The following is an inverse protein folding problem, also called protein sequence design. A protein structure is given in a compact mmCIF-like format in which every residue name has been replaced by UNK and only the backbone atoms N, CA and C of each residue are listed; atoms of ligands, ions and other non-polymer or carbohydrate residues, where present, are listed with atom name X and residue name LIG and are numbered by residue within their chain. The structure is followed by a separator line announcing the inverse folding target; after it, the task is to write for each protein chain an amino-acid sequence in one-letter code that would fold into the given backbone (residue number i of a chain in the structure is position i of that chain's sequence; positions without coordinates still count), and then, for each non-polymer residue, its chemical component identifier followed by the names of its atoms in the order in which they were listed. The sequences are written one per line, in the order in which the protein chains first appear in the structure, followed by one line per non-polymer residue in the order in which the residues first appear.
data_IF_923915196161
#
_entry.id   IF_923915196161
#
_cell.length_a   1.000
_cell.length_b   1.000
_cell.length_c   1.000
_cell.angle_alpha   90.00
_cell.angle_beta   90.00
_cell.angle_gamma   90.00
#
_symmetry.space_group_name_H-M   'P 1'
#
loop_
_entity.id
_entity.type
_entity.pdbx_description
1 polymer ?
#
# COMPACT_ATOMS: atom_id res chain seq x y z
N UNK A 1 4.99 -9.83 17.92
CA UNK A 1 3.89 -10.25 18.62
C UNK A 1 2.99 -10.61 18.12
N UNK A 2 2.34 -12.23 18.24
CA UNK A 2 1.19 -12.29 17.54
C UNK A 2 0.28 -11.66 18.63
N UNK A 3 -0.86 -10.88 18.30
CA UNK A 3 -1.94 -10.76 19.03
C UNK A 3 -3.10 -11.34 18.87
N UNK A 4 -3.33 -11.87 19.67
CA UNK A 4 -4.91 -12.89 19.77
C UNK A 4 -6.03 -11.69 19.58
N UNK A 5 -6.14 -11.50 18.70
CA UNK A 5 -7.80 -10.72 18.45
C UNK A 5 -8.94 -11.18 18.15
N UNK A 6 -8.79 -13.04 19.03
CA UNK A 6 -9.52 -13.43 19.20
C UNK A 6 -10.47 -14.07 20.77
N UNK A 7 -10.13 -12.78 21.55
CA UNK A 7 -10.79 -12.40 23.24
C UNK A 7 -10.76 -11.15 23.30
N UNK A 8 -11.58 -10.81 24.02
CA UNK A 8 -11.30 -9.59 25.03
C UNK A 8 -12.75 -8.59 24.58
N UNK A 9 -12.79 -7.30 24.40
CA UNK A 9 -13.77 -6.67 23.99
C UNK A 9 -13.52 -6.15 22.44
N UNK A 10 -14.27 -6.76 21.45
CA UNK A 10 -14.37 -6.28 20.26
C UNK A 10 -14.10 -4.94 19.73
N UNK A 11 -14.94 -3.85 20.41
CA UNK A 11 -14.84 -2.63 20.28
C UNK A 11 -13.69 -2.01 20.25
N UNK A 12 -12.60 -2.94 21.80
CA UNK A 12 -11.38 -2.16 22.22
C UNK A 12 -10.45 -2.72 21.10
N UNK A 13 -10.56 -3.89 20.58
CA UNK A 13 -9.63 -4.40 19.32
C UNK A 13 -9.60 -3.89 18.17
N UNK A 14 -10.89 -3.49 17.71
CA UNK A 14 -10.79 -2.42 16.86
C UNK A 14 -10.41 -1.07 16.64
N UNK A 15 -10.76 -0.68 17.78
CA UNK A 15 -9.88 0.60 18.22
C UNK A 15 -8.71 0.64 18.16
N UNK A 16 -7.47 -0.46 19.11
CA UNK A 16 -6.43 -1.11 18.79
C UNK A 16 -5.70 -1.23 17.61
N UNK A 17 -6.56 -1.80 16.89
CA UNK A 17 -5.87 -1.92 15.70
C UNK A 17 -6.26 -1.04 14.34
N UNK A 18 -7.20 -0.02 14.21
CA UNK A 18 -7.64 0.82 13.59
C UNK A 18 -6.48 2.24 13.63
N UNK A 19 -6.60 2.34 14.92
CA UNK A 19 -5.34 3.67 15.07
C UNK A 19 -4.46 3.70 14.43
N UNK A 20 -3.58 2.75 14.63
CA UNK A 20 -2.13 2.52 13.88
C UNK A 20 -2.14 2.47 12.11
N UNK A 21 -3.41 1.94 12.52
CA UNK A 21 -3.98 1.88 10.64
C UNK A 21 -4.01 3.11 9.71
N UNK A 22 -4.86 3.77 10.58
CA UNK A 22 -5.39 4.80 10.24
C UNK A 22 -4.34 5.98 10.64
N UNK A 23 -3.44 6.13 11.21
CA UNK A 23 -2.34 6.72 11.19
C UNK A 23 -1.23 6.16 10.21
N UNK A 24 -1.08 5.27 9.69
CA UNK A 24 -0.26 4.58 8.24
C UNK A 24 -0.64 5.53 7.46
N UNK A 25 -2.32 5.31 6.83
CA UNK A 25 -2.64 6.00 5.65
C UNK A 25 -2.46 7.68 5.96
N UNK A 26 -2.70 8.12 7.22
CA UNK A 26 -2.14 9.77 7.04
C UNK A 26 -0.75 9.71 6.69
N UNK A 27 0.12 9.10 7.21
CA UNK A 27 1.65 9.04 7.00
C UNK A 27 1.69 8.98 5.93
N UNK A 28 1.27 8.00 4.88
CA UNK A 28 1.42 7.69 3.60
C UNK A 28 0.63 8.68 2.61
N UNK A 29 -0.59 9.46 2.86
CA UNK A 29 -0.56 11.07 2.54
C UNK A 29 0.15 12.17 2.53
N UNK A 30 0.66 12.20 3.92
CA UNK A 30 1.30 13.54 4.27
C UNK A 30 2.53 13.06 3.32
N UNK A 31 3.71 12.29 3.03
CA UNK A 31 4.67 12.26 2.58
C UNK A 31 4.40 12.17 1.12
N UNK A 32 3.51 11.74 0.36
CA UNK A 32 2.50 12.40 -0.90
C UNK A 32 2.36 14.03 -1.36
N UNK A 33 2.08 14.32 0.02
CA UNK A 33 2.01 15.84 -0.50
C UNK A 33 2.72 16.42 0.10
N UNK A 34 4.03 16.22 0.59
CA UNK A 34 5.31 16.75 0.93
C UNK A 34 5.97 16.33 0.01
N UNK A 35 6.13 15.56 -1.27
CA UNK A 35 6.75 15.42 -2.19
C UNK A 35 6.13 16.66 -3.15
N UNK A 36 5.29 17.01 -3.71
CA UNK A 36 4.47 17.79 -4.23
C UNK A 36 4.87 19.61 -3.67
N UNK A 37 4.84 19.47 -2.68
CA UNK A 37 4.86 20.76 -1.71
C UNK A 37 6.92 21.58 -1.62
N UNK A 38 7.06 20.28 -1.76
CA UNK A 38 8.94 20.39 -1.37
C UNK A 38 9.40 20.67 -3.16
N UNK A 39 8.43 19.67 -4.11
CA UNK A 39 8.64 20.06 -5.50
C UNK A 39 8.55 21.44 -5.92
N UNK A 40 7.14 21.57 -5.23
CA UNK A 40 6.86 23.18 -6.07
C UNK A 40 7.28 24.08 -5.17
N UNK A 41 8.09 24.13 -4.18
CA UNK A 41 9.09 25.14 -3.73
C UNK A 41 10.60 25.16 -3.98
N UNK A 42 11.00 24.45 -4.69
CA UNK A 42 12.09 24.74 -5.36
C UNK A 42 12.37 24.51 -6.93
N UNK A 43 11.19 24.08 -7.23
CA UNK A 43 11.56 23.46 -8.91
C UNK A 43 9.88 24.44 -9.92
N UNK A 44 10.29 24.61 -10.68
CA UNK A 44 9.80 25.11 -11.68
C UNK A 44 7.68 24.14 -11.73
N UNK A 45 7.26 24.56 -12.94
CA UNK A 45 5.49 24.70 -13.04
C UNK A 45 5.21 22.81 -13.95
N UNK A 46 7.02 22.89 -14.79
CA UNK A 46 6.82 21.43 -15.53
C UNK A 46 7.12 20.43 -14.76
N UNK A 47 8.13 20.57 -13.06
CA UNK A 47 8.50 19.34 -12.68
C UNK A 47 7.75 19.25 -11.55
N UNK A 48 6.72 20.64 -10.77
CA UNK A 48 5.61 19.86 -10.18
C UNK A 48 4.91 18.80 -10.91
N UNK A 49 4.31 19.28 -12.42
CA UNK A 49 3.73 18.39 -13.16
C UNK A 49 4.29 17.23 -13.69
N UNK A 50 4.97 17.02 -13.81
CA UNK A 50 5.83 15.55 -13.94
C UNK A 50 5.45 15.16 -12.27
N UNK A 51 6.21 15.30 -11.61
CA UNK A 51 5.85 14.56 -10.04
C UNK A 51 4.69 14.07 -10.04
N UNK A 52 3.46 14.95 -10.19
CA UNK A 52 1.90 14.78 -10.06
C UNK A 52 1.54 13.82 -10.71
N UNK A 53 1.72 13.83 -12.11
CA UNK A 53 1.55 12.50 -13.03
C UNK A 53 2.21 11.45 -12.78
N UNK A 54 3.29 11.21 -12.15
CA UNK A 54 3.76 10.27 -11.86
C UNK A 54 3.53 9.63 -10.89
N UNK A 55 3.32 10.53 -9.73
CA UNK A 55 2.88 10.36 -8.38
C UNK A 55 1.39 9.63 -8.48
N UNK A 56 0.79 9.86 -9.26
CA UNK A 56 -0.85 9.21 -9.68
C UNK A 56 -0.46 8.06 -10.37
N UNK A 57 0.46 7.72 -11.25
CA UNK A 57 0.55 6.49 -11.69
C UNK A 57 0.92 5.76 -10.75
N UNK A 58 1.80 5.59 -10.07
CA UNK A 58 2.72 4.89 -8.67
C UNK A 58 1.54 4.70 -8.12
N UNK A 59 0.21 5.78 -7.60
CA UNK A 59 -0.91 5.73 -6.54
C UNK A 59 -1.40 4.07 -7.18
N UNK A 60 -1.86 4.70 -8.12
CA UNK A 60 -2.59 3.62 -9.23
C UNK A 60 -2.26 1.98 -9.07
N UNK A 61 -1.08 1.76 -9.27
CA UNK A 61 -0.37 0.77 -9.24
C UNK A 61 -0.06 0.37 -7.47
N UNK A 62 -0.33 0.97 -6.49
CA UNK A 62 0.12 0.85 -5.13
C UNK A 62 -1.52 0.04 -4.88
N UNK A 63 -2.23 0.69 -4.93
CA UNK A 63 -3.78 0.74 -5.11
C UNK A 63 -3.93 -0.55 -5.53
N UNK A 64 -3.65 -1.14 -6.54
CA UNK A 64 -3.70 -2.79 -7.19
C UNK A 64 -3.32 -3.70 -6.37
N UNK A 65 -2.08 -3.01 -6.02
CA UNK A 65 -0.44 -4.15 -5.12
C UNK A 65 -1.34 -4.37 -3.52
N UNK A 66 -2.13 -3.18 -3.17
CA UNK A 66 -2.78 -3.03 -1.87
C UNK A 66 -4.08 -4.12 -2.03
N UNK A 67 -4.79 -3.99 -2.67
CA UNK A 67 -5.70 -5.00 -2.93
C UNK A 67 -5.42 -6.36 -2.85
N UNK A 68 -4.60 -6.73 -3.80
CA UNK A 68 -4.10 -8.00 -3.85
C UNK A 68 -3.87 -8.54 -2.56
N UNK A 69 -3.00 -7.82 -1.99
CA UNK A 69 -2.06 -7.81 -0.54
C UNK A 69 -3.21 -8.15 0.47
N UNK A 70 -4.72 -7.95 0.87
CA UNK A 70 -5.90 -8.15 1.47
C UNK A 70 -5.90 -9.73 1.45
N UNK A 71 -6.43 -9.78 -0.04
CA UNK A 71 -6.21 -11.64 -0.32
C UNK A 71 -5.16 -11.78 0.79
N UNK A 72 -3.87 -12.08 0.81
CA UNK A 72 -2.82 -12.27 1.83
C UNK A 72 -3.37 -12.56 3.37
N UNK A 73 -3.77 -11.24 3.83
CA UNK A 73 -4.12 -10.66 4.89
C UNK A 73 -5.28 -11.33 5.35
N UNK A 74 -5.85 -11.42 4.92
CA UNK A 74 -7.30 -12.30 5.21
C UNK A 74 -6.78 -14.18 5.09
N UNK A 75 -5.94 -14.85 4.32
CA UNK A 75 -5.54 -15.98 4.49
C UNK A 75 -4.47 -16.03 5.32
N UNK A 76 -3.74 -15.40 5.89
CA UNK A 76 -3.07 -15.36 7.11
C UNK A 76 -3.26 -15.14 8.38
N UNK A 77 -4.40 -14.47 8.70
CA UNK A 77 -5.35 -13.91 9.54
C UNK A 77 -6.39 -15.41 9.90
N UNK A 78 -6.92 -15.55 8.85
CA UNK A 78 -7.95 -17.13 9.34
C UNK A 78 -6.86 -18.40 9.66
N UNK A 79 -6.48 -18.49 8.63
CA UNK A 79 -4.63 -19.90 9.55
C UNK A 79 -4.27 -19.36 11.07
N UNK A 80 -4.02 -18.05 11.27
CA UNK A 80 -3.47 -17.61 13.00
C UNK A 80 -4.62 -17.79 13.39
N UNK A 81 -5.84 -17.50 13.29
CA UNK A 81 -6.83 -17.77 14.07
C UNK A 81 -7.53 -19.06 14.30
N UNK A 82 -6.85 -19.76 13.49
CA UNK A 82 -7.25 -21.33 13.29
C UNK A 82 -6.22 -22.59 14.23
N UNK A 83 -5.53 -21.49 14.62
CA UNK A 83 -3.95 -22.03 15.17
C UNK A 83 -3.16 -22.78 14.18
N UNK A 84 -3.19 -22.91 13.20
CA UNK A 84 -2.59 -23.75 12.24
C UNK A 84 -1.43 -22.38 11.59
N UNK A 85 -0.22 -22.76 12.27
CA UNK A 85 1.07 -21.92 11.34
C UNK A 85 1.92 -22.13 10.29
N UNK A 86 1.82 -23.29 10.15
CA UNK A 86 2.13 -24.30 9.13
C UNK A 86 1.41 -23.41 7.47
N UNK A 87 -0.26 -23.57 7.88
CA UNK A 87 -0.76 -22.67 6.78
C UNK A 87 -0.59 -21.20 6.86
N UNK A 88 -0.46 -20.98 7.94
CA UNK A 88 -0.39 -19.21 7.74
C UNK A 88 1.45 -18.94 6.99
N UNK A 89 2.19 -19.77 7.36
CA UNK A 89 3.72 -19.92 6.60
C UNK A 89 3.77 -20.57 5.33
N UNK A 90 2.92 -21.06 4.60
CA UNK A 90 2.32 -21.23 3.19
C UNK A 90 1.83 -20.22 2.45
N UNK A 91 0.98 -19.71 2.89
CA UNK A 91 0.39 -18.19 2.69
C UNK A 91 1.09 -17.18 2.78
N UNK A 92 2.33 -17.34 3.80
CA UNK A 92 3.36 -15.87 3.97
C UNK A 92 4.21 -16.04 2.07
N UNK A 93 4.81 -17.63 2.09
CA UNK A 93 5.96 -17.74 1.34
C UNK A 93 4.89 -17.79 -0.26
N UNK A 94 3.49 -18.43 -0.48
CA UNK A 94 2.86 -18.23 -1.81
C UNK A 94 2.65 -16.46 -2.17
N UNK A 95 2.47 -15.91 -1.00
CA UNK A 95 2.18 -14.34 -1.22
C UNK A 95 3.24 -13.85 -1.98
N UNK A 96 4.46 -13.93 -1.72
CA UNK A 96 5.91 -13.42 -1.93
C UNK A 96 5.94 -14.20 -3.68
N UNK A 97 5.50 -15.46 -3.89
CA UNK A 97 6.33 -15.70 -5.24
C UNK A 97 4.95 -15.10 -6.26
N UNK A 98 3.78 -15.16 -5.56
CA UNK A 98 2.64 -14.68 -6.30
C UNK A 98 2.91 -13.15 -6.79
N UNK A 99 3.47 -12.17 -5.55
CA UNK A 99 3.63 -10.91 -6.12
C UNK A 99 5.05 -10.93 -6.68
N UNK A 100 5.76 -11.78 -6.80
CA UNK A 100 7.14 -11.47 -7.89
C UNK A 100 6.79 -12.23 -9.49
N UNK A 101 5.73 -13.46 -9.12
CA UNK A 101 4.91 -13.56 -10.66
C UNK A 101 4.35 -12.19 -11.12
N UNK A 102 3.57 -11.52 -10.47
CA UNK A 102 2.67 -10.02 -11.16
C UNK A 102 3.70 -9.27 -11.17
N UNK A 103 5.14 -9.26 -10.45
CA UNK A 103 5.76 -8.06 -11.09
C UNK A 103 6.76 -7.95 -12.62
N UNK A 104 7.08 -9.74 -12.18
CA UNK A 104 7.79 -9.57 -13.41
C UNK A 104 7.11 -9.75 -15.26
N UNK A 105 5.69 -10.15 -14.72
CA UNK A 105 4.04 -10.29 -15.74
C UNK A 105 4.06 -8.35 -16.07
N UNK A 106 4.03 -8.00 -15.29
CA UNK A 106 3.26 -6.37 -15.40
C UNK A 106 4.29 -5.47 -15.98
N UNK A 107 5.60 -5.56 -15.39
CA UNK A 107 6.83 -4.98 -16.22
C UNK A 107 6.49 -4.25 -17.66
N UNK A 108 6.33 -5.26 -18.32
CA UNK A 108 6.17 -4.59 -19.58
C UNK A 108 4.78 -4.11 -20.23
N UNK A 109 3.84 -4.46 -19.56
CA UNK A 109 2.60 -3.82 -19.94
C UNK A 109 2.65 -2.38 -19.56
N UNK A 110 2.96 -2.29 -18.47
CA UNK A 110 2.86 -0.89 -17.98
C UNK A 110 3.91 0.20 -18.29
N UNK A 111 4.79 0.06 -19.15
CA UNK A 111 5.50 0.59 -19.53
C UNK A 111 5.00 1.17 -21.31
N UNK A 112 4.19 0.26 -21.69
CA UNK A 112 3.73 0.77 -22.86
C UNK A 112 2.30 1.45 -22.80
N UNK A 113 1.44 1.72 -21.31
CA UNK A 113 0.06 2.21 -21.33
C UNK A 113 0.10 3.63 -20.78
N UNK A 114 1.28 4.45 -20.79
CA UNK A 114 1.13 5.52 -20.18
C UNK A 114 1.65 6.73 -21.23
N UNK A 115 0.12 7.07 -21.66
CA UNK A 115 0.25 8.32 -22.39
C UNK A 115 0.48 9.45 -21.91
N UNK A 116 2.05 10.15 -21.42
CA UNK A 116 2.02 11.34 -21.04
C UNK A 116 2.33 12.32 -21.67
N UNK A 117 1.82 13.67 -21.60
CA UNK A 117 1.77 15.09 -22.17
C UNK A 117 3.20 14.88 -22.77
N UNK A 118 3.63 16.00 -24.10
CA UNK A 118 4.59 15.84 -24.75
C UNK A 118 5.55 16.79 -23.69
N UNK A 119 5.08 18.11 -23.08
CA UNK A 119 5.88 18.98 -22.34
C UNK A 119 6.66 18.16 -21.48
N UNK A 120 5.81 17.53 -20.30
CA UNK A 120 5.93 16.92 -18.87
C UNK A 120 6.47 15.26 -19.49
N UNK A 121 6.97 15.17 -20.79
CA UNK A 121 7.21 13.63 -20.96
C UNK A 121 8.43 13.24 -20.60
N UNK A 122 9.84 14.55 -20.88
CA UNK A 122 11.23 13.71 -19.49
C UNK A 122 11.26 13.65 -18.38
N UNK A 123 10.64 14.92 -17.96
CA UNK A 123 10.84 14.46 -16.11
C UNK A 123 10.11 13.49 -15.34
N UNK A 124 8.41 13.30 -16.14
CA UNK A 124 7.88 11.95 -16.37
C UNK A 124 8.20 10.77 -16.09
N UNK A 125 8.88 10.78 -17.29
CA UNK A 125 9.33 9.40 -17.57
C UNK A 125 10.85 9.11 -16.70
N UNK A 126 11.41 9.94 -16.26
CA UNK A 126 12.51 9.45 -15.80
C UNK A 126 12.23 9.29 -14.15
N UNK A 127 11.11 10.38 -13.92
CA UNK A 127 10.48 9.81 -12.39
C UNK A 127 10.09 8.47 -12.36
N UNK A 128 9.24 8.34 -13.27
CA UNK A 128 8.41 6.80 -13.76
C UNK A 128 9.65 5.46 -13.75
N UNK A 129 10.61 5.66 -14.35
CA UNK A 129 11.54 4.78 -14.66
C UNK A 129 12.28 4.32 -13.23
N UNK A 130 12.46 5.38 -12.55
CA UNK A 130 13.10 5.32 -10.94
C UNK A 130 12.53 4.86 -9.74
N UNK A 131 11.23 5.06 -9.84
CA UNK A 131 9.95 4.35 -9.02
C UNK A 131 9.63 3.21 -9.50
N UNK A 132 9.57 2.61 -11.16
CA UNK A 132 9.64 1.18 -11.51
C UNK A 132 11.16 0.02 -11.04
N UNK A 133 12.14 0.78 -10.87
CA UNK A 133 13.22 -0.16 -10.19
C UNK A 133 12.66 -0.14 -8.97
N UNK A 134 11.87 1.03 -8.17
CA UNK A 134 11.88 1.05 -6.77
C UNK A 134 10.06 -0.27 -6.59
N UNK A 135 9.42 -0.68 -7.40
CA UNK A 135 8.66 -1.24 -7.32
C UNK A 135 8.75 -2.36 -6.34
N UNK A 136 9.95 -3.29 -6.82
CA UNK A 136 10.03 -4.21 -5.79
C UNK A 136 10.41 -4.46 -4.24
N UNK A 137 10.88 -2.91 -4.13
CA UNK A 137 10.44 -2.45 -2.28
C UNK A 137 9.37 -2.39 -2.06
N UNK A 138 8.68 -1.13 -3.08
CA UNK A 138 6.94 -1.24 -2.74
C UNK A 138 6.40 -2.15 -2.03
N UNK A 139 6.40 -3.12 -2.96
CA UNK A 139 5.40 -4.54 -3.77
C UNK A 139 5.84 -5.21 -1.85
N UNK A 140 7.81 -5.27 -1.35
CA UNK A 140 8.12 -6.42 -0.42
C UNK A 140 7.50 -5.54 0.68
N UNK A 141 7.35 -4.49 1.02
CA UNK A 141 7.13 -3.08 2.15
C UNK A 141 5.21 -3.63 1.87
N UNK A 142 4.66 -3.61 1.16
CA UNK A 142 2.87 -4.22 1.04
C UNK A 142 2.93 -5.64 1.47
N UNK A 143 3.49 -6.14 0.97
CA UNK A 143 4.04 -8.06 1.65
C UNK A 143 4.33 -8.13 3.28
N UNK A 144 4.82 -7.11 3.24
CA UNK A 144 5.02 -7.35 5.11
C UNK A 144 4.42 -7.10 5.36
N UNK A 145 3.90 -6.41 4.86
CA UNK A 145 2.68 -5.33 6.12
C UNK A 145 1.68 -6.18 5.96
N UNK A 146 0.91 -6.91 5.16
CA UNK A 146 -0.04 -7.39 5.02
C UNK A 146 -0.31 -8.70 5.82
N UNK A 147 1.68 -9.64 5.84
CA UNK A 147 2.05 -10.05 7.05
C UNK A 147 1.44 -9.94 8.49
N UNK A 148 2.05 -8.67 8.81
CA UNK A 148 1.86 -8.55 10.22
C UNK A 148 0.49 -8.02 10.43
N UNK A 149 -0.41 -7.39 9.54
CA UNK A 149 -1.75 -7.35 9.38
C UNK A 149 -2.36 -8.36 9.86
N UNK A 150 -2.31 -10.02 9.10
CA UNK A 150 -2.62 -11.44 9.30
C UNK A 150 -2.06 -11.91 10.37
N UNK A 151 -1.08 -11.16 10.86
CA UNK A 151 -0.96 -11.95 12.76
C UNK A 151 -1.61 -11.06 13.54
N UNK A 152 -2.42 -10.06 13.09
CA UNK A 152 -2.78 -9.39 14.28
C UNK A 152 -2.13 -8.05 14.77
N UNK A 153 -1.17 -7.88 13.99
CA UNK A 153 -0.11 -6.37 14.17
C UNK A 153 -0.06 -5.31 13.50
N UNK A 154 -0.67 -4.35 13.71
CA UNK A 154 -1.24 -2.95 13.37
C UNK A 154 -0.18 -2.13 13.50
N UNK A 155 0.79 -2.39 14.49
CA UNK A 155 1.33 -1.23 15.09
C UNK A 155 2.83 -1.22 14.17
N UNK A 156 3.41 -2.23 13.75
CA UNK A 156 4.75 -2.59 13.12
C UNK A 156 4.59 -1.44 12.27
N UNK A 157 3.59 -2.26 10.79
CA UNK A 157 3.38 -1.62 9.85
C UNK A 157 3.40 -0.09 9.93
N UNK A 158 2.96 0.53 10.86
CA UNK A 158 2.75 1.92 11.07
C UNK A 158 4.24 2.74 11.31
N UNK A 159 5.00 1.38 12.09
CA UNK A 159 6.21 2.40 12.56
C UNK A 159 7.44 2.46 11.35
N UNK A 160 7.26 1.26 10.48
CA UNK A 160 7.93 1.19 9.01
C UNK A 160 7.17 2.24 8.11
N UNK A 161 5.77 2.57 8.07
CA UNK A 161 5.99 3.98 7.22
C UNK A 161 6.18 4.80 7.54
N UNK A 162 6.17 5.20 8.73
CA UNK A 162 6.70 6.36 9.92
C UNK A 162 8.56 6.44 9.44
N UNK A 163 9.06 5.90 9.75
CA UNK A 163 10.63 5.96 9.10
C UNK A 163 10.72 5.86 7.60
N UNK A 164 9.73 5.41 6.81
CA UNK A 164 9.84 6.08 5.33
C UNK A 164 9.08 7.46 5.30
N UNK A 165 8.29 7.83 5.49
CA UNK A 165 7.73 9.47 5.67
C UNK A 165 8.93 10.03 6.20
N UNK A 166 9.50 9.73 7.11
CA UNK A 166 10.67 10.69 7.39
C UNK A 166 11.66 10.58 6.60
N UNK A 167 12.44 9.85 6.44
CA UNK A 167 13.20 9.70 4.96
C UNK A 167 13.03 10.17 4.06
N UNK A 168 11.74 10.10 3.47
CA UNK A 168 11.51 10.69 2.15
C UNK A 168 11.56 12.13 2.21
N UNK A 169 10.69 12.90 3.41
CA UNK A 169 11.14 14.45 3.35
C UNK A 169 12.16 14.32 3.64
N UNK A 170 13.26 13.77 4.30
CA UNK A 170 14.87 14.18 4.60
C UNK A 170 15.31 14.37 3.07
N UNK A 171 14.85 13.08 2.35
CA UNK A 171 15.63 12.77 0.98
C UNK A 171 15.14 13.60 -0.16
N UNK A 172 13.97 14.13 0.07
CA UNK A 172 13.35 15.34 -0.78
C UNK A 172 13.78 16.68 -0.71
N UNK A 173 14.05 17.19 0.65
CA UNK A 173 14.41 18.30 0.70
C UNK A 173 16.08 18.51 0.78
N UNK A 174 16.66 17.40 0.57
CA UNK A 174 18.18 17.20 0.12
C UNK A 174 18.52 17.08 -1.58
N UNK A 175 17.56 16.53 -2.15
CA UNK A 175 17.92 15.75 -3.79
C UNK A 175 17.08 16.64 -4.49
N UNK A 176 15.86 17.45 -4.14
CA UNK A 176 15.20 18.29 -4.91
C UNK A 176 15.92 19.84 -4.52
N UNK A 177 16.03 20.06 -3.15
CA UNK A 177 16.82 21.05 -2.84
C UNK A 177 18.54 21.52 -3.04
N UNK A 178 19.03 21.53 -2.47
CA UNK A 178 20.34 21.60 -2.39
C UNK A 178 21.12 20.71 -4.07
N UNK A 179 20.76 19.30 -4.27
CA UNK A 179 21.26 18.81 -5.31
C UNK A 179 20.02 19.64 -6.65
N UNK A 180 19.39 19.93 -6.55
CA UNK A 180 18.91 20.56 -7.75
C UNK A 180 18.42 19.68 -8.53
N UNK A 181 17.91 18.12 -8.69
CA UNK A 181 17.34 17.20 -9.13
C UNK A 181 16.14 17.26 -9.85
N UNK A 182 15.69 17.90 -9.31
CA UNK A 182 13.92 17.86 -9.71
C UNK A 182 13.07 16.24 -9.40
N UNK A 183 12.55 16.09 -10.48
CA UNK A 183 11.52 15.15 -10.62
C UNK A 183 12.27 13.41 -10.13
N UNK A 184 13.85 13.58 -10.68
CA UNK A 184 14.43 12.87 -10.46
C UNK A 184 14.89 12.40 -8.73
N UNK A 185 14.67 13.83 -8.56
CA UNK A 185 15.03 13.54 -6.59
C UNK A 185 13.89 13.31 -5.97
N UNK A 186 12.39 13.53 -6.23
CA UNK A 186 11.40 13.22 -5.65
C UNK A 186 11.77 11.73 -6.24
N UNK A 187 11.67 10.61 -7.19
CA UNK A 187 11.91 9.47 -7.09
C UNK A 187 12.77 8.79 -6.56
N UNK A 188 13.88 9.36 -6.24
CA UNK A 188 14.89 8.70 -5.52
C UNK A 188 14.69 9.21 -4.51
N UNK A 189 14.12 9.79 -3.37
CA UNK A 189 13.65 10.30 -2.07
C UNK A 189 12.32 9.11 -1.97
N UNK A 190 11.50 8.54 -2.34
CA UNK A 190 10.32 7.90 -2.72
C UNK A 190 10.93 6.10 -2.46
N UNK A 191 11.78 6.21 -3.50
CA UNK A 191 12.41 5.17 -3.78
C UNK A 191 13.21 4.21 -2.27
N UNK A 192 14.13 5.27 -2.49
CA UNK A 192 15.20 4.88 -1.27
C UNK A 192 14.57 5.18 0.33
N UNK A 193 13.47 5.86 0.48
CA UNK A 193 12.90 5.46 1.49
C UNK A 193 11.92 4.51 2.05
N UNK A 194 11.62 4.10 0.43
CA UNK A 194 10.51 2.41 0.33
C UNK A 194 11.88 1.32 0.92
N UNK A 195 12.72 1.56 0.33
CA UNK A 195 13.97 0.81 0.89
C UNK A 195 14.73 0.71 1.94
N UNK A 196 14.52 1.31 2.52
CA UNK A 196 14.90 2.12 4.20
C UNK A 196 13.68 1.26 4.74
N UNK A 197 12.32 1.72 4.65
CA UNK A 197 11.54 0.56 5.49
C UNK A 197 11.25 -0.86 5.63
N UNK A 198 11.73 -1.40 4.08
CA UNK A 198 11.90 -2.40 3.74
C UNK A 198 13.20 -3.15 4.60
N UNK A 199 14.02 -2.58 4.87
CA UNK A 199 15.48 -2.63 5.83
C UNK A 199 14.61 -2.81 6.97
N UNK A 200 13.99 -2.02 7.58
CA UNK A 200 13.62 -1.78 9.13
C UNK A 200 13.10 -3.04 9.38
N UNK A 201 11.47 -3.17 8.27
CA UNK A 201 10.77 -4.07 8.13
C UNK A 201 11.37 -5.56 8.52
N UNK A 202 12.54 -6.02 7.59
CA UNK A 202 13.35 -6.95 7.76
C UNK A 202 14.36 -7.43 9.22
N UNK A 203 14.51 -6.09 9.57
CA UNK A 203 14.98 -6.24 10.88
C UNK A 203 14.59 -5.94 11.98
N UNK A 204 13.60 -5.83 12.03
CA UNK A 204 11.97 -5.77 13.12
C UNK A 204 11.81 -7.37 12.86
N UNK A 205 11.36 -8.09 11.83
CA UNK A 205 11.29 -9.53 11.38
C UNK A 205 12.37 -10.52 12.56
N UNK A 206 13.82 -10.07 12.18
CA UNK A 206 14.89 -10.65 12.55
C UNK A 206 15.14 -10.38 13.93
N UNK A 207 14.68 -9.40 14.75
CA UNK A 207 14.45 -8.95 15.81
C UNK A 207 13.98 -9.82 16.82
N UNK A 208 12.37 -9.76 16.05
CA UNK A 208 11.07 -10.00 16.85
C UNK A 208 10.94 -11.61 16.49
N UNK A 209 11.61 -12.69 17.17
CA UNK A 209 11.41 -14.12 16.97
C UNK A 209 10.03 -14.12 16.68
N UNK A 210 9.22 -13.60 14.99
CA UNK A 210 7.89 -13.82 14.69
C UNK A 210 7.39 -15.55 15.30
N UNK A 211 7.81 -16.29 15.46
CA UNK A 211 7.46 -17.79 15.65
C UNK A 211 8.08 -18.66 14.49
N UNK A 212 7.65 -17.40 13.18
CA UNK A 212 7.67 -17.89 11.51
C UNK A 212 8.33 -18.65 11.38
N UNK A 213 8.55 -20.27 10.83
CA UNK A 213 9.63 -20.73 10.31
C UNK A 213 9.43 -21.08 8.90
N UNK A 214 9.89 -20.01 8.20
CA UNK A 214 10.01 -20.33 6.86
C UNK A 214 10.76 -20.97 5.91
N UNK A 215 10.74 -21.90 5.32
CA UNK A 215 10.89 -22.45 4.81
C UNK A 215 11.18 -22.57 2.83
N UNK A 216 12.39 -23.30 2.41
CA UNK A 216 12.32 -23.08 0.77
C UNK A 216 11.03 -23.56 0.08
N UNK A 217 10.20 -24.77 1.21
CA UNK A 217 8.96 -25.27 0.71
C UNK A 217 7.94 -24.26 0.69
N UNK A 218 7.95 -23.59 1.75
CA UNK A 218 6.66 -22.10 1.86
C UNK A 218 6.63 -21.63 0.42
N UNK A 219 7.65 -21.14 0.08
CA UNK A 219 7.54 -20.40 -1.09
C UNK A 219 7.41 -21.39 -2.37
N UNK A 220 6.92 -22.30 -2.69
CA UNK A 220 6.59 -23.73 -3.79
C UNK A 220 4.80 -22.76 -4.11
N UNK A 221 5.13 -22.68 -5.12
CA UNK A 221 3.31 -22.40 -5.78
C UNK A 221 2.77 -23.27 -5.39
N UNK A 222 1.81 -23.02 -4.47
CA UNK A 222 0.31 -24.21 -4.20
C UNK A 222 -0.72 -23.81 -5.30
N UNK A 223 -1.57 -24.26 -5.62
CA UNK A 223 -2.61 -23.95 -6.84
C UNK A 223 -3.79 -23.67 -5.23
N UNK A 224 -3.49 -24.09 -4.91
CA UNK A 224 -5.23 -23.91 -3.70
C UNK A 224 -4.76 -23.05 -2.83
N UNK A 225 -3.08 -22.70 -2.53
CA UNK A 225 -3.35 -21.27 -1.59
C UNK A 225 -3.26 -20.11 -2.03
N UNK A 226 -2.30 -20.28 -3.59
CA UNK A 226 -2.59 -19.17 -3.94
C UNK A 226 -4.13 -18.73 -5.01
N UNK A 227 -4.82 -19.63 -5.66
CA UNK A 227 -6.46 -19.68 -5.64
C UNK A 227 -6.99 -18.92 -4.80
N UNK A 228 -7.34 -19.38 -2.97
CA UNK A 228 -7.54 -18.83 -2.12
C UNK A 228 -7.34 -17.50 -2.15
N UNK A 229 -6.07 -16.44 -1.98
CA UNK A 229 -4.98 -15.65 -1.97
C UNK A 229 -6.18 -14.57 -3.18
N UNK A 230 -6.33 -15.41 -4.66
CA UNK A 230 -6.53 -14.34 -5.95
C UNK A 230 -7.95 -14.12 -5.70
N UNK A 231 -8.86 -15.10 -5.03
CA UNK A 231 -10.51 -15.33 -5.12
C UNK A 231 -10.65 -13.93 -4.35
N UNK A 232 -9.88 -13.52 -3.02
CA UNK A 232 -10.36 -12.12 -2.23
C UNK A 232 -9.49 -11.35 -2.86
N UNK A 233 -8.33 -11.02 -3.15
CA UNK A 233 -7.62 -10.04 -3.41
C UNK A 233 -7.98 -9.46 -4.94
N UNK A 234 -8.29 -10.52 -6.11
CA UNK A 234 -8.42 -9.42 -6.48
C UNK A 234 -9.67 -9.36 -7.13
N UNK A 235 -10.59 -9.58 -6.75
CA UNK A 235 -12.04 -8.72 -6.87
C UNK A 235 -11.47 -7.22 -5.99
N UNK A 236 -10.95 -7.04 -4.72
CA UNK A 236 -10.78 -5.91 -4.50
C UNK A 236 -9.70 -5.16 -5.30
N UNK A 237 -8.51 -5.79 -5.53
CA UNK A 237 -7.98 -5.14 -6.43
C UNK A 237 -8.50 -4.36 -7.94
N UNK A 238 -9.61 -4.94 -8.46
CA UNK A 238 -9.64 -4.59 -9.60
C UNK A 238 -11.22 -3.63 -9.20
N UNK A 239 -11.54 -3.58 -8.03
CA UNK A 239 -12.78 -2.41 -7.29
C UNK A 239 -12.04 -1.43 -7.27
N UNK A 240 -10.61 -1.39 -6.55
CA UNK A 240 -9.64 -0.31 -6.49
C UNK A 240 -9.36 0.34 -7.78
N UNK A 241 -8.81 -0.82 -8.97
CA UNK A 241 -8.42 -0.26 -10.07
C UNK A 241 -9.46 0.54 -11.03
N UNK A 242 -10.63 -0.10 -10.92
CA UNK A 242 -12.38 0.89 -11.39
C UNK A 242 -12.19 1.92 -10.80
N UNK A 243 -12.19 2.24 -9.64
CA UNK A 243 -12.04 3.85 -8.75
C UNK A 243 -11.24 4.61 -9.41
N UNK A 244 -10.42 3.83 -9.42
CA UNK A 244 -8.76 5.13 -10.15
C UNK A 244 -9.24 5.34 -11.93
N UNK A 245 -9.62 4.42 -12.43
CA UNK A 245 -10.09 4.42 -13.72
C UNK A 245 -11.21 5.82 -13.99
N UNK A 246 -11.88 5.76 -12.83
CA UNK A 246 -13.18 6.23 -12.66
C UNK A 246 -12.85 7.90 -12.54
N UNK A 247 -11.96 8.22 -11.40
CA UNK A 247 -11.46 9.58 -10.80
C UNK A 247 -10.36 10.06 -12.42
N UNK A 248 -10.01 9.66 -13.08
CA UNK A 248 -9.02 9.92 -14.20
C UNK A 248 -10.35 10.07 -15.43
N UNK A 249 -11.02 9.37 -15.69
CA UNK A 249 -11.85 10.02 -16.62
C UNK A 249 -12.84 11.38 -16.31
N UNK A 250 -13.18 11.60 -14.74
CA UNK A 250 -13.86 12.65 -13.83
C UNK A 250 -13.09 13.85 -14.53
N UNK A 251 -11.97 13.66 -14.10
CA UNK A 251 -10.75 14.38 -14.33
C UNK A 251 -10.40 15.57 -15.80
N UNK A 252 -10.18 14.24 -16.84
CA UNK A 252 -10.68 14.40 -17.99
C UNK A 252 -11.63 14.72 -18.37
N UNK A 253 -12.84 14.61 -18.14
CA UNK A 253 -13.97 15.30 -18.61
C UNK A 253 -13.73 16.76 -17.96
N UNK A 254 -13.87 17.13 -16.82
CA UNK A 254 -13.45 18.22 -15.54
C UNK A 254 -12.34 19.53 -16.71
N UNK A 255 -10.98 18.81 -17.08
CA UNK A 255 -10.26 19.85 -17.85
C UNK A 255 -10.66 20.36 -19.55
N UNK A 256 -11.27 19.36 -19.89
CA UNK A 256 -12.19 19.55 -21.39
C UNK A 256 -13.20 20.97 -20.90
N UNK A 257 -14.26 20.93 -19.84
CA UNK A 257 -14.93 21.79 -19.26
C UNK A 257 -13.95 22.87 -19.27
N UNK A 258 -12.61 23.19 -19.02
CA UNK A 258 -12.04 24.37 -18.72
C UNK A 258 -11.39 24.54 -17.39
N UNK A 259 -10.29 25.65 -17.14
CA UNK A 259 -9.79 25.64 -15.83
C UNK A 259 -10.48 25.81 -14.28
N UNK A 260 -11.73 26.52 -14.42
CA UNK A 260 -12.34 26.81 -13.48
C UNK A 260 -13.50 25.06 -12.72
N UNK A 261 -13.88 24.55 -13.78
CA UNK A 261 -14.29 22.82 -13.12
C UNK A 261 -13.02 22.21 -13.34
N UNK A 262 -12.21 22.24 -13.65
CA UNK A 262 -10.58 21.10 -13.43
C UNK A 262 -9.95 21.12 -11.76
N UNK A 263 -10.48 22.48 -11.81
CA UNK A 263 -9.59 23.25 -10.36
C UNK A 263 -10.67 22.46 -9.44
N UNK A 264 -12.07 22.37 -9.41
CA UNK A 264 -13.24 22.74 -8.13
C UNK A 264 -12.57 21.00 -8.19
N UNK A 265 -12.91 20.14 -9.51
CA UNK A 265 -12.43 18.59 -9.09
C UNK A 265 -11.62 17.91 -8.66
N UNK A 266 -10.46 18.92 -8.55
CA UNK A 266 -9.02 18.70 -7.83
C UNK A 266 -8.92 18.59 -6.66
N UNK A 267 -9.88 19.66 -5.99
CA UNK A 267 -10.34 20.00 -4.77
C UNK A 267 -11.29 19.09 -4.02
N UNK A 268 -12.04 18.68 -4.65
CA UNK A 268 -13.21 17.68 -4.32
C UNK A 268 -12.10 16.05 -4.35
N UNK A 269 -11.85 15.93 -5.25
CA UNK A 269 -10.88 14.87 -4.86
C UNK A 269 -10.01 14.98 -3.72
N UNK A 270 -8.80 15.69 -3.31
CA UNK A 270 -8.63 15.59 -1.93
C UNK A 270 -9.07 15.92 -0.94
N UNK A 271 -10.60 16.36 -1.01
CA UNK A 271 -11.45 16.03 0.25
C UNK A 271 -12.03 14.90 -0.08
N UNK A 272 -11.86 14.35 -1.00
CA UNK A 272 -12.69 12.53 -0.80
C UNK A 272 -11.52 11.76 -0.03
N UNK A 273 -10.41 12.00 -1.01
CA UNK A 273 -9.01 11.22 -0.85
C UNK A 273 -9.10 11.09 0.86
N UNK A 274 -8.62 12.46 1.35
CA UNK A 274 -9.35 12.73 2.91
C UNK A 274 -10.14 11.99 3.92
N UNK A 275 -11.57 12.11 3.36
CA UNK A 275 -12.49 11.21 3.93
C UNK A 275 -12.28 9.93 3.89
N UNK A 276 -11.62 9.39 2.42
CA UNK A 276 -11.56 7.59 2.44
C UNK A 276 -10.61 7.26 3.60
N UNK A 277 -9.70 8.21 4.06
CA UNK A 277 -8.80 7.67 4.96
C UNK A 277 -9.54 6.56 6.45
N UNK A 278 -10.67 6.98 6.68
CA UNK A 278 -11.27 6.44 8.14
C UNK A 278 -11.71 4.87 7.36
N UNK A 279 -12.72 4.99 6.35
CA UNK A 279 -13.34 3.80 5.97
C UNK A 279 -12.25 2.60 5.38
N UNK A 280 -10.93 2.74 4.68
CA UNK A 280 -10.09 2.33 4.21
C UNK A 280 -9.19 1.60 5.81
N UNK A 281 -9.47 2.64 6.69
CA UNK A 281 -8.36 1.49 7.82
C UNK A 281 -9.33 0.68 8.37
N UNK A 282 -10.80 1.21 8.37
CA UNK A 282 -12.04 0.14 8.51
C UNK A 282 -11.61 -1.01 8.36
N UNK A 283 -12.22 -1.09 7.24
CA UNK A 283 -11.81 -2.23 5.59
C UNK A 283 -11.15 -3.12 6.05
N UNK A 284 -9.87 -2.66 6.62
CA UNK A 284 -8.74 -3.41 7.06
C UNK A 284 -8.32 -4.30 8.38
N UNK A 285 -9.23 -3.15 9.36
CA UNK A 285 -9.16 -3.54 10.56
C UNK A 285 -10.14 -4.62 10.49
N UNK A 286 -11.55 -4.97 10.11
CA UNK A 286 -13.00 -5.68 9.84
C UNK A 286 -11.86 -6.79 8.98
N UNK A 287 -11.03 -6.39 8.57
CA UNK A 287 -10.90 -7.96 6.96
C UNK A 287 -10.07 -8.72 8.44
N UNK A 288 -8.86 -7.66 8.97
CA UNK A 288 -8.05 -8.66 9.99
C UNK A 288 -9.06 -9.49 11.58
N UNK A 289 -9.70 -8.65 11.90
CA UNK A 289 -10.26 -9.07 13.10
C UNK A 289 -11.34 -10.63 12.76
N UNK A 290 -12.20 -10.09 11.40
CA UNK A 290 -13.36 -11.14 11.34
C UNK A 290 -12.09 -12.20 10.43
N UNK A 291 -11.31 -12.04 9.97
CA UNK A 291 -11.08 -13.45 9.34
C UNK A 291 -9.96 -14.06 10.52
N UNK A 292 -9.24 -13.69 11.74
CA UNK A 292 -8.87 -14.13 12.88
C UNK A 292 -10.19 -14.49 13.33
N UNK A 293 -11.08 -14.19 13.59
CA UNK A 293 -12.07 -15.01 14.52
C UNK A 293 -12.53 -16.27 13.78
N UNK A 294 -12.66 -15.77 12.67
CA UNK A 294 -13.38 -17.14 11.46
C UNK A 294 -12.25 -18.18 11.46
N UNK A 295 -11.68 -18.50 11.38
CA UNK A 295 -10.26 -18.76 11.63
C UNK A 295 -10.64 -19.91 13.32
N UNK A 296 -10.65 -19.33 14.19
CA UNK A 296 -10.89 -19.66 15.02
C UNK A 296 -12.54 -19.78 16.03
N UNK A 297 -12.90 -20.28 15.01
CA UNK A 297 -14.18 -20.92 15.12
C UNK A 297 -15.42 -19.91 15.68
N UNK A 298 -14.80 -18.54 15.87
CA UNK A 298 -15.85 -17.84 16.31
C UNK A 298 -16.83 -16.90 15.36
N UNK A 299 -17.50 -17.11 14.31
CA UNK A 299 -18.44 -16.50 13.54
C UNK A 299 -19.27 -15.36 13.89
N UNK A 300 -20.12 -15.70 15.51
CA UNK A 300 -20.57 -14.24 16.18
C UNK A 300 -19.65 -13.30 16.45
N UNK A 301 -18.40 -13.49 16.77
CA UNK A 301 -17.50 -12.48 17.17
C UNK A 301 -16.87 -11.65 16.22
N UNK A 302 -17.04 -12.46 14.83
CA UNK A 302 -16.69 -11.94 13.45
C UNK A 302 -18.08 -10.78 13.45
N UNK A 303 -19.41 -11.45 13.37
CA UNK A 303 -20.40 -10.72 12.75
C UNK A 303 -20.24 -9.52 13.85
N UNK A 304 -20.03 -9.61 15.23
CA UNK A 304 -19.85 -8.45 16.20
C UNK A 304 -19.10 -7.56 15.49
N UNK A 305 -17.82 -7.61 14.94
CA UNK A 305 -16.43 -7.14 14.48
C UNK A 305 -17.52 -6.45 13.11
N UNK A 306 -17.78 -6.76 12.52
CA UNK A 306 -18.80 -5.58 11.30
C UNK A 306 -19.51 -4.94 12.31
N UNK A 307 -20.78 -5.18 12.47
CA UNK A 307 -21.73 -4.45 13.32
C UNK A 307 -20.85 -3.18 14.31
N UNK A 308 -19.88 -3.47 14.49
CA UNK A 308 -19.03 -1.84 15.19
C UNK A 308 -18.09 -1.15 14.65
N UNK A 309 -18.06 -2.00 13.43
CA UNK A 309 -16.85 -0.89 12.51
C UNK A 309 -18.02 -0.27 11.42
#
# INVERSE_FOLDING_TARGET
MEKNLTTGSVFKAILTFALPYLLSYFLQTLYGMADLYITGRFCGVDSITAVANGSQVMHMLTVIIVGLAMGSTVIIGHAVGAGNMRDAEDAIGNTVTLFMAVLVAAVRPLVGLIGVPAEAVPGTVQYLTICFIGIPFITAYNIISSVFRGLGDSKSPMYFIAVACAANIALDILFIGPMALGPVGAALGTTLSQTLSVIVALFGIWRHKTGLRLSRQNFRPRKGVLGRILKIGLPVAVQDGCIQVAFIIITIIANHRGLIDSAAVGIVEKIISAMFIVPSSMLATVSALSSQNLGAGKPERAAQTLKYA
#
